data_IF_684247952519
#
_entry.id   IF_684247952519
#
_cell.length_a   1.000
_cell.length_b   1.000
_cell.length_c   1.000
_cell.angle_alpha   90.00
_cell.angle_beta   90.00
_cell.angle_gamma   90.00
#
_symmetry.space_group_name_H-M   'P 1'
#
loop_
_entity.id
_entity.type
_entity.pdbx_description
1 polymer ?
#
# COMPACT_ATOMS: atom_id res chain seq x y z
N UNK A 1 -4.15 -19.39 -4.55
CA UNK A 1 -3.42 -18.32 -3.47
C UNK A 1 -3.83 -19.71 -2.60
N UNK A 2 -5.00 -19.43 -2.26
CA UNK A 2 -5.59 -19.84 -0.77
C UNK A 2 -4.97 -21.37 -0.42
N UNK A 3 -4.93 -22.20 -1.59
CA UNK A 3 -4.73 -23.72 -1.73
C UNK A 3 -3.21 -23.96 -1.37
N UNK A 4 -2.25 -22.82 -1.33
CA UNK A 4 -1.22 -22.85 -1.48
C UNK A 4 -0.48 -22.59 -0.10
N UNK A 5 -1.14 -21.64 0.87
CA UNK A 5 -1.22 -21.25 1.95
C UNK A 5 -1.52 -22.88 2.95
N UNK A 6 -2.44 -23.53 2.51
CA UNK A 6 -3.03 -24.63 3.54
C UNK A 6 -2.34 -25.52 3.20
N UNK A 7 -1.56 -25.89 1.64
CA UNK A 7 -0.52 -26.79 1.64
C UNK A 7 0.65 -26.87 2.57
N UNK A 8 1.44 -25.39 2.76
CA UNK A 8 2.92 -25.21 2.85
C UNK A 8 2.44 -24.49 4.65
N UNK A 9 1.35 -23.88 5.14
CA UNK A 9 1.30 -23.64 6.22
C UNK A 9 2.86 -22.85 6.71
N UNK A 10 2.63 -21.84 6.12
CA UNK A 10 4.06 -20.73 6.32
C UNK A 10 3.35 -20.23 7.81
N UNK A 11 4.73 -19.72 8.61
CA UNK A 11 4.76 -19.20 9.88
C UNK A 11 3.74 -17.50 9.22
N UNK A 12 4.33 -17.15 8.13
CA UNK A 12 4.31 -15.55 7.61
C UNK A 12 4.83 -15.67 6.07
N UNK A 13 3.92 -14.32 5.78
CA UNK A 13 3.98 -14.42 4.32
C UNK A 13 4.60 -12.50 4.17
N UNK A 14 5.46 -12.32 2.89
CA UNK A 14 5.40 -11.19 2.52
C UNK A 14 4.37 -10.83 1.33
N UNK A 15 3.38 -9.43 1.62
CA UNK A 15 2.31 -9.50 0.27
C UNK A 15 2.48 -7.72 0.25
N UNK A 16 2.51 -7.54 -1.21
CA UNK A 16 2.17 -6.17 -1.95
C UNK A 16 1.01 -6.27 -1.07
N UNK A 17 1.02 -4.68 -0.45
CA UNK A 17 -0.22 -4.12 -0.06
C UNK A 17 0.22 -2.20 -0.37
N UNK A 18 -0.73 -1.84 -0.88
CA UNK A 18 -0.53 -0.31 -0.97
C UNK A 18 -1.70 0.67 -1.73
N UNK A 19 -1.63 1.84 -1.36
CA UNK A 19 -2.76 2.30 -2.26
C UNK A 19 -2.85 2.23 -3.56
N UNK A 20 -2.01 2.09 -4.24
CA UNK A 20 -1.98 1.38 -5.70
C UNK A 20 -2.70 -0.01 -6.40
N UNK A 21 -2.17 -0.93 -5.24
CA UNK A 21 -2.65 -2.00 -5.29
C UNK A 21 -3.06 -2.54 -4.41
N UNK A 22 -4.84 -2.64 -4.06
CA UNK A 22 -5.21 -3.15 -2.92
C UNK A 22 -5.78 -4.39 -2.89
N UNK A 23 -5.57 -5.12 -4.07
CA UNK A 23 -6.31 -6.35 -4.48
C UNK A 23 -5.96 -7.45 -3.36
N UNK A 24 -5.24 -7.14 -2.55
CA UNK A 24 -4.66 -8.12 -1.78
C UNK A 24 -5.54 -8.44 -0.54
N UNK A 25 -6.91 -7.39 -0.34
CA UNK A 25 -7.80 -7.17 0.62
C UNK A 25 -8.76 -6.85 0.18
N UNK A 26 -9.19 -6.15 -0.94
CA UNK A 26 -10.34 -5.37 -1.75
C UNK A 26 -10.53 -5.81 -2.82
N UNK A 27 -11.73 -6.79 -2.97
CA UNK A 27 -12.44 -6.53 -4.12
C UNK A 27 -12.40 -5.38 -5.35
N UNK A 28 -11.46 -6.00 -6.23
CA UNK A 28 -10.80 -5.02 -7.38
C UNK A 28 -11.80 -5.02 -8.80
N UNK A 29 -12.35 -4.00 -9.76
CA UNK A 29 -13.31 -4.38 -10.81
C UNK A 29 -12.56 -4.68 -11.84
N UNK A 30 -12.92 -5.85 -12.70
CA UNK A 30 -13.22 -6.02 -13.74
C UNK A 30 -12.48 -5.08 -14.65
N UNK A 31 -10.87 -5.75 -15.04
CA UNK A 31 -10.14 -4.43 -15.99
C UNK A 31 -9.28 -3.84 -14.89
N UNK A 32 -9.15 -4.07 -13.66
CA UNK A 32 -8.13 -3.52 -13.04
C UNK A 32 -6.72 -4.06 -13.48
N UNK A 33 -6.02 -2.99 -13.87
CA UNK A 33 -4.53 -2.88 -14.95
C UNK A 33 -3.46 -3.66 -14.15
N UNK A 34 -3.49 -3.95 -12.78
CA UNK A 34 -2.66 -4.34 -12.11
C UNK A 34 -2.46 -6.31 -11.31
N UNK A 35 -1.59 -6.76 -11.01
CA UNK A 35 -1.84 -8.22 -10.67
C UNK A 35 -2.90 -8.11 -9.52
N UNK A 36 -3.81 -8.86 -9.99
CA UNK A 36 -5.08 -9.42 -8.88
C UNK A 36 -4.71 -9.99 -7.98
N UNK A 37 -4.41 -9.98 -6.61
CA UNK A 37 -4.15 -11.12 -5.48
C UNK A 37 -5.33 -11.53 -4.67
N UNK A 38 -6.35 -11.19 -5.23
CA UNK A 38 -8.34 -12.17 -4.69
C UNK A 38 -7.90 -12.43 -2.87
N UNK A 39 -7.66 -11.32 -2.86
CA UNK A 39 -7.99 -11.70 -1.32
C UNK A 39 -7.02 -12.24 -0.31
N UNK A 40 -5.51 -12.65 -0.55
CA UNK A 40 -4.48 -13.19 -0.09
C UNK A 40 -4.68 -12.94 1.27
N UNK A 41 -4.84 -11.58 1.91
CA UNK A 41 -3.80 -11.14 3.21
C UNK A 41 -5.48 -11.88 3.74
N UNK A 42 -6.51 -11.56 3.85
CA UNK A 42 -7.95 -12.19 4.53
C UNK A 42 -7.46 -13.86 4.51
N UNK A 43 -7.04 -14.63 3.03
CA UNK A 43 -7.03 -15.98 3.51
C UNK A 43 -5.58 -16.41 4.31
N UNK A 44 -4.32 -15.30 4.51
CA UNK A 44 -3.49 -15.77 5.48
C UNK A 44 -3.96 -15.63 7.33
N UNK A 45 -4.48 -15.04 6.59
CA UNK A 45 -5.55 -14.39 8.23
C UNK A 45 -6.14 -14.99 8.93
N UNK A 46 -7.16 -16.08 8.09
CA UNK A 46 -7.82 -17.32 8.07
C UNK A 46 -7.25 -18.51 8.51
N UNK A 47 -6.31 -18.86 8.30
CA UNK A 47 -5.14 -19.29 8.43
C UNK A 47 -4.16 -19.43 9.42
N UNK A 48 -4.04 -18.52 10.56
CA UNK A 48 -3.29 -17.62 11.16
C UNK A 48 -1.99 -17.52 10.76
N UNK A 49 -1.91 -17.36 9.71
CA UNK A 49 -0.39 -16.96 8.98
C UNK A 49 -0.31 -15.62 9.38
N UNK A 50 0.90 -14.72 9.82
CA UNK A 50 0.86 -13.46 9.64
C UNK A 50 1.63 -12.94 8.41
N UNK A 51 0.84 -11.69 7.86
CA UNK A 51 1.20 -10.62 7.20
C UNK A 51 2.27 -9.49 7.33
N UNK A 52 2.98 -9.71 6.68
CA UNK A 52 4.03 -8.65 6.30
C UNK A 52 3.73 -7.77 5.20
N UNK A 53 2.90 -6.34 4.90
CA UNK A 53 3.24 -5.99 3.94
C UNK A 53 4.11 -4.59 3.41
N UNK A 54 4.44 -5.23 2.08
CA UNK A 54 5.78 -4.39 1.53
C UNK A 54 5.20 -3.30 -0.17
N UNK A 55 6.12 -2.94 0.22
CA UNK A 55 5.68 -1.95 -1.23
C UNK A 55 4.92 -0.88 -0.29
N UNK A 56 4.84 -0.37 0.46
CA UNK A 56 4.10 0.37 1.32
C UNK A 56 4.05 1.40 0.43
N UNK A 57 5.39 2.23 0.25
CA UNK A 57 5.74 3.24 -0.49
C UNK A 57 5.59 3.40 -1.34
N UNK A 58 5.41 2.01 -2.63
CA UNK A 58 5.63 1.78 -3.96
C UNK A 58 6.62 1.93 -4.52
N UNK A 59 7.98 1.87 -3.58
CA UNK A 59 9.21 2.31 -4.03
C UNK A 59 9.65 3.75 -3.62
N UNK A 60 8.49 4.46 -2.90
CA UNK A 60 8.81 6.05 -3.20
C UNK A 60 7.98 6.77 -3.79
N UNK A 61 7.02 5.83 -4.79
CA UNK A 61 6.11 6.76 -5.41
C UNK A 61 5.10 7.28 -4.97
N UNK A 62 4.62 6.79 -3.77
CA UNK A 62 3.07 6.73 -2.94
C UNK A 62 3.75 8.05 -2.21
N UNK A 63 5.05 8.93 -2.34
CA UNK A 63 5.57 10.01 -1.42
C UNK A 63 4.76 11.33 -2.59
N UNK A 64 4.61 10.97 -3.55
CA UNK A 64 4.34 12.47 -4.08
C UNK A 64 5.18 12.94 -4.47
N UNK A 65 6.49 12.70 -4.66
CA UNK A 65 7.14 13.43 -5.51
C UNK A 65 8.43 12.59 -6.06
N UNK A 66 9.22 12.66 -6.94
CA UNK A 66 10.08 11.83 -7.48
C UNK A 66 11.83 12.48 -7.02
N UNK A 67 11.48 13.38 -5.91
CA UNK A 67 12.75 13.45 -4.82
C UNK A 67 12.92 12.93 -4.05
N UNK A 68 14.24 12.52 -4.59
CA UNK A 68 14.39 11.22 -2.85
C UNK A 68 16.07 11.65 -2.31
N UNK A 69 15.63 11.52 -0.82
CA UNK A 69 16.80 11.66 -0.02
C UNK A 69 18.00 10.99 -0.74
N UNK A 70 18.97 11.49 -0.17
CA UNK A 70 20.47 11.23 -0.91
C UNK A 70 21.02 9.89 -0.57
N UNK A 71 20.71 9.29 0.24
CA UNK A 71 21.12 7.75 0.78
C UNK A 71 19.74 6.98 0.49
N UNK A 72 18.96 7.34 -0.29
CA UNK A 72 18.26 6.63 -0.69
C UNK A 72 18.62 6.02 -2.12
N UNK A 73 18.42 4.44 -1.68
CA UNK A 73 18.80 3.48 -2.56
C UNK A 73 17.97 4.35 -4.44
N UNK A 74 18.30 4.24 -5.57
CA UNK A 74 17.42 4.19 -6.81
C UNK A 74 15.99 3.77 -6.17
N UNK A 75 15.40 4.24 -7.15
CA UNK A 75 14.21 3.72 -7.32
C UNK A 75 13.99 2.35 -7.86
N UNK A 76 13.23 1.37 -6.87
CA UNK A 76 13.54 -0.43 -7.19
C UNK A 76 12.12 -0.86 -8.54
N UNK A 77 12.51 -1.88 -9.58
CA UNK A 77 11.44 -1.53 -10.21
C UNK A 77 10.47 -1.94 -9.51
N UNK A 78 8.95 -1.30 -9.75
CA UNK A 78 7.77 -1.54 -9.60
C UNK A 78 7.05 -3.39 -9.38
N UNK A 79 6.63 -3.62 -8.92
CA UNK A 79 6.32 -4.97 -8.22
C UNK A 79 4.56 -4.84 -8.28
N UNK A 80 3.79 -5.77 -8.96
CA UNK A 80 2.54 -5.38 -8.78
C UNK A 80 1.70 -4.12 -9.06
N UNK A 81 1.97 -3.49 -9.73
CA UNK A 81 1.95 -1.67 -9.96
C UNK A 81 1.95 -1.62 -11.70
N UNK A 82 2.66 -0.41 -11.91
CA UNK A 82 2.46 0.21 -12.71
C UNK A 82 4.01 -0.89 -13.70
N UNK A 83 4.13 -0.46 -15.02
CA UNK A 83 5.48 -0.68 -15.61
C UNK A 83 6.72 -0.06 -14.81
N UNK A 84 6.75 0.87 -14.99
CA UNK A 84 7.93 2.13 -14.72
C UNK A 84 7.37 2.99 -13.41
N UNK A 85 8.57 3.46 -12.71
CA UNK A 85 8.48 4.37 -11.37
C UNK A 85 7.79 5.38 -11.58
N UNK A 86 8.13 5.98 -13.13
CA UNK A 86 7.04 7.37 -13.29
C UNK A 86 5.90 6.82 -13.75
N UNK A 87 5.52 6.02 -14.08
CA UNK A 87 3.52 5.43 -14.02
C UNK A 87 3.36 5.69 -13.08
N UNK A 88 3.67 5.08 -11.57
CA UNK A 88 3.60 4.43 -10.82
C UNK A 88 3.26 6.10 -9.35
N UNK A 89 4.37 7.12 -9.96
CA UNK A 89 4.07 8.46 -9.69
C UNK A 89 3.00 9.34 -10.20
N UNK A 90 2.64 8.92 -11.56
CA UNK A 90 1.48 9.52 -12.47
C UNK A 90 0.19 9.04 -11.80
N UNK A 91 0.09 7.23 -11.41
CA UNK A 91 -0.79 6.99 -10.53
C UNK A 91 -1.27 7.79 -9.50
N UNK A 92 -0.12 7.57 -8.45
CA UNK A 92 -0.22 7.96 -7.32
C UNK A 92 -0.76 9.58 -6.83
N UNK A 93 -0.98 10.06 -8.30
CA UNK A 93 -1.96 11.70 -8.35
C UNK A 93 -3.09 11.58 -8.01
N UNK A 94 -3.75 10.60 -8.30
CA UNK A 94 -5.18 10.07 -8.67
C UNK A 94 -5.53 9.49 -6.58
N UNK A 95 -4.45 9.45 -6.52
CA UNK A 95 -4.76 9.77 -4.16
C UNK A 95 -5.10 10.78 -4.12
N UNK A 96 -4.01 12.04 -4.37
CA UNK A 96 -4.17 13.42 -3.50
C UNK A 96 -5.19 13.99 -2.76
N UNK A 97 -6.42 13.65 -3.20
CA UNK A 97 -7.54 13.94 -2.15
C UNK A 97 -7.61 13.49 -1.02
N UNK A 98 -6.21 12.67 -0.23
CA UNK A 98 -6.70 12.15 0.73
C UNK A 98 -5.89 13.63 1.31
N UNK A 99 -4.88 14.45 0.82
CA UNK A 99 -4.43 15.52 1.28
C UNK A 99 -5.12 16.81 1.26
N UNK A 100 -6.18 16.84 -0.32
CA UNK A 100 -6.53 18.11 0.11
C UNK A 100 -7.74 18.11 0.85
N UNK A 101 -8.31 16.91 1.21
CA UNK A 101 -9.44 16.98 1.70
C UNK A 101 -9.31 16.73 3.48
N UNK A 102 -7.76 16.30 3.39
CA UNK A 102 -7.44 17.09 4.79
C UNK A 102 -7.75 15.19 5.88
N UNK A 103 -7.41 14.56 5.04
CA UNK A 103 -7.74 13.17 6.02
C UNK A 103 -5.91 12.65 6.24
N UNK A 104 -4.53 13.20 5.35
CA UNK A 104 -3.77 13.09 6.12
C UNK A 104 -2.87 14.09 5.36
N UNK A 105 -1.64 14.71 5.98
CA UNK A 105 -0.75 15.63 6.42
C UNK A 105 0.00 15.18 5.03
N UNK A 106 1.07 14.08 4.61
CA UNK A 106 1.53 14.12 2.99
C UNK A 106 0.38 12.73 2.96
N UNK A 107 1.21 12.28 1.63
CA UNK A 107 1.14 10.16 1.23
C UNK A 107 1.43 10.04 1.61
N UNK A 108 2.81 10.05 2.19
CA UNK A 108 3.20 8.90 2.85
C UNK A 108 2.80 8.50 4.05
N UNK A 109 1.87 9.33 4.55
CA UNK A 109 0.91 9.37 5.99
C UNK A 109 0.07 8.89 5.55
N UNK A 110 -0.33 8.83 4.24
CA UNK A 110 -1.87 8.39 4.27
C UNK A 110 -2.01 7.16 3.39
N UNK A 111 -0.54 6.52 3.09
CA UNK A 111 0.00 5.54 2.64
C UNK A 111 0.41 4.38 3.87
N UNK A 112 0.69 4.59 4.43
CA UNK A 112 1.38 3.98 5.77
C UNK A 112 -0.33 3.85 6.74
N UNK A 113 -0.94 4.68 7.25
CA UNK A 113 -2.26 4.73 7.63
C UNK A 113 -3.44 3.83 7.26
N UNK A 114 -3.56 4.05 5.49
CA UNK A 114 -3.69 2.36 4.45
C UNK A 114 -3.75 1.44 5.13
N UNK A 115 -2.24 1.07 4.99
CA UNK A 115 -2.11 -0.35 4.99
C UNK A 115 -2.07 -0.88 7.11
N UNK A 116 -2.29 -0.17 7.51
CA UNK A 116 -2.23 -0.04 9.23
C UNK A 116 -3.53 -0.10 9.29
N UNK A 117 -4.94 0.54 8.07
CA UNK A 117 -6.14 0.28 8.93
C UNK A 117 -6.58 -1.07 8.27
N UNK A 118 -5.96 -2.10 7.62
CA UNK A 118 -5.93 -3.46 7.16
C UNK A 118 -5.62 -4.20 8.86
N UNK A 119 -6.57 -5.24 9.33
CA UNK A 119 -6.48 -5.81 10.93
C UNK A 119 -5.74 -7.28 9.86
N UNK A 120 -6.02 -7.62 8.98
CA UNK A 120 -5.24 -8.75 8.41
C UNK A 120 -3.12 -8.62 8.37
N UNK A 121 -3.29 -7.26 8.38
CA UNK A 121 -1.70 -6.84 8.63
C UNK A 121 -1.35 -7.01 10.10
N UNK A 122 -0.09 -7.96 10.10
CA UNK A 122 0.67 -8.24 11.23
C UNK A 122 1.76 -7.09 11.54
N UNK A 123 2.37 -6.40 10.17
CA UNK A 123 3.29 -5.19 9.92
C UNK A 123 3.79 -4.63 8.53
N UNK A 124 4.09 -3.59 8.72
CA UNK A 124 4.11 -2.33 7.55
C UNK A 124 5.46 -2.10 7.40
N UNK A 125 6.05 -2.89 6.62
CA UNK A 125 7.43 -3.12 6.11
C UNK A 125 8.14 -1.47 5.06
N UNK A 126 8.22 -0.62 6.12
CA UNK A 126 8.39 0.92 5.54
C UNK A 126 10.13 1.15 4.91
N UNK A 127 10.28 1.50 3.69
CA UNK A 127 11.75 1.72 3.46
C UNK A 127 12.53 2.97 4.41
N UNK A 128 13.21 3.26 4.74
CA UNK A 128 13.93 4.64 4.76
C UNK A 128 15.14 5.04 5.29
N UNK A 129 15.42 6.23 4.74
CA UNK A 129 16.56 6.72 4.32
C UNK A 129 17.55 7.79 5.27
N UNK A 130 16.47 8.46 6.32
CA UNK A 130 17.11 9.44 7.23
C UNK A 130 16.45 9.33 8.74
N UNK A 131 16.86 9.33 9.70
CA UNK A 131 16.27 9.33 10.74
C UNK A 131 14.79 10.19 11.20
N UNK A 132 14.49 11.40 10.19
CA UNK A 132 13.39 12.26 9.97
C UNK A 132 12.15 11.31 9.33
N UNK A 133 12.71 10.52 8.58
CA UNK A 133 11.39 9.70 7.55
C UNK A 133 10.92 8.52 8.68
N UNK A 134 12.00 8.06 9.83
CA UNK A 134 11.96 7.29 10.57
C UNK A 134 10.68 7.82 11.70
N UNK A 135 10.72 8.91 12.31
CA UNK A 135 9.91 9.75 13.07
C UNK A 135 8.54 10.14 12.32
N UNK A 136 9.13 10.83 10.95
CA UNK A 136 7.22 10.58 10.60
C UNK A 136 6.33 9.65 10.17
N UNK A 137 7.01 8.49 10.14
CA UNK A 137 6.49 7.19 9.80
C UNK A 137 5.78 6.68 10.96
N UNK A 138 6.88 6.73 12.34
CA UNK A 138 6.13 6.82 13.26
C UNK A 138 5.11 7.27 13.99
N UNK A 139 5.25 8.73 13.37
CA UNK A 139 4.01 9.76 13.82
C UNK A 139 2.73 9.60 12.89
N UNK A 140 3.21 8.96 11.74
CA UNK A 140 2.22 8.80 10.74
C UNK A 140 1.29 7.01 11.24
N UNK A 141 1.82 6.59 11.89
CA UNK A 141 1.51 5.09 12.44
C UNK A 141 0.18 5.41 14.31
N UNK A 142 0.97 6.43 14.57
CA UNK A 142 0.06 6.74 15.85
C UNK A 142 -0.97 7.39 15.75
N UNK A 143 -0.82 8.08 14.77
CA UNK A 143 -2.49 8.44 14.40
C UNK A 143 -3.83 7.68 13.75
N UNK A 144 -3.13 6.26 13.55
CA UNK A 144 -4.41 5.13 13.39
C UNK A 144 -5.01 5.22 12.15
N UNK A 145 -5.72 4.86 12.41
CA UNK A 145 -6.41 4.26 10.37
C UNK A 145 -6.99 5.86 9.71
N UNK A 146 -7.07 5.53 8.56
CA UNK A 146 -7.99 6.59 8.24
C UNK A 146 -9.43 6.39 8.13
N UNK A 147 -10.15 7.46 8.02
CA UNK A 147 -11.58 7.94 8.61
C UNK A 147 -12.16 6.71 6.88
N UNK A 148 -13.21 6.17 7.64
CA UNK A 148 -14.56 5.61 6.97
C UNK A 148 -14.60 6.61 5.17
N UNK A 149 -14.77 8.06 5.27
CA UNK A 149 -14.92 8.53 4.36
C UNK A 149 -14.06 8.31 3.33
N UNK A 150 -12.54 8.64 3.91
CA UNK A 150 -11.21 8.32 2.99
C UNK A 150 -11.15 7.25 2.04
N UNK A 151 -12.08 6.50 2.97
CA UNK A 151 -11.45 4.60 2.48
C UNK A 151 -12.66 4.20 1.29
N UNK A 152 -13.98 5.23 1.26
CA UNK A 152 -14.90 4.69 -0.09
C UNK A 152 -14.74 5.84 -0.67
N UNK A 153 -13.69 6.73 -0.60
CA UNK A 153 -13.28 7.81 -2.06
C UNK A 153 -11.97 6.81 -2.79
N UNK A 154 -11.05 6.20 -2.01
CA UNK A 154 -10.37 5.19 -2.61
C UNK A 154 -10.81 4.13 -3.02
N UNK A 155 -11.57 3.12 -2.68
CA UNK A 155 -12.57 2.54 -3.58
C UNK A 155 -13.10 2.96 -4.99
N UNK A 156 -13.55 4.44 -5.16
CA UNK A 156 -13.66 4.61 -6.06
C UNK A 156 -13.22 5.17 -7.18
N UNK A 157 -11.83 5.08 -6.27
CA UNK A 157 -10.79 5.72 -7.51
C UNK A 157 -9.88 4.71 -7.95
N UNK A 158 -9.45 3.33 -7.08
CA UNK A 158 -9.48 2.31 -7.81
C UNK A 158 -10.36 1.49 -8.87
N UNK A 159 -11.60 1.51 -8.76
CA UNK A 159 -12.51 1.59 -9.81
C UNK A 159 -12.61 2.40 -11.17
N UNK A 160 -11.95 3.41 -10.70
CA UNK A 160 -11.51 4.19 -12.03
C UNK A 160 -10.41 3.76 -12.85
N UNK A 161 -9.73 3.15 -12.40
CA UNK A 161 -8.53 2.19 -12.57
C UNK A 161 -8.58 1.44 -14.00
N UNK A 162 -10.01 1.21 -14.22
CA UNK A 162 -10.03 -0.32 -15.29
C UNK A 162 -11.17 0.68 -16.39
N UNK A 163 -10.75 1.55 -16.50
CA UNK A 163 -11.23 2.18 -17.43
C UNK A 163 -10.53 2.98 -18.35
#
# INVERSE_FOLDING_TARGET
MPRYLAAVHPFAVQAVYNLLNPSGSVNVTAGFPFQDYQGVLHAAAEHGIGVFAIRVLAGGALTGTAARHPNASPPPTPMATSRTYTDDLERAKAFRFVIDDGYADSMAEASIRFVLSNPDISTALVGIASIEQLEQALASAAKGPLPPEAREKLQRTWDSFAH
#
